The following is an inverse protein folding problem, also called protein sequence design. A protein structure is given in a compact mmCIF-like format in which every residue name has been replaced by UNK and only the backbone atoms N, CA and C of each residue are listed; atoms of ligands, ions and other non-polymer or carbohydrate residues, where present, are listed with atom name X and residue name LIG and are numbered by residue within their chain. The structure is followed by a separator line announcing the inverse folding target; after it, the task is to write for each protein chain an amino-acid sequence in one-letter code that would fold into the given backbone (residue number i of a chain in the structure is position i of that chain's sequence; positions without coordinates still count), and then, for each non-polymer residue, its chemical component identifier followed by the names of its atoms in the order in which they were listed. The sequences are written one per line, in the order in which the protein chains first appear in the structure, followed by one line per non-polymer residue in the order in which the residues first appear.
data_IF_485630997004
#
_entry.id   IF_485630997004
#
_cell.length_a   1.000
_cell.length_b   1.000
_cell.length_c   1.000
_cell.angle_alpha   90.00
_cell.angle_beta   90.00
_cell.angle_gamma   90.00
#
_symmetry.space_group_name_H-M   'P 1'
#
loop_
_entity.id
_entity.type
_entity.pdbx_description
1 polymer ?
#
# COMPACT_ATOMS: atom_id res chain seq x y z
N UNK A 1 -24.06 14.45 -28.71
CA UNK A 1 -23.85 13.84 -26.69
C UNK A 1 -22.77 14.82 -26.96
N UNK A 2 -22.85 15.92 -25.78
CA UNK A 2 -21.69 17.13 -25.24
C UNK A 2 -20.71 16.19 -24.11
N UNK A 3 -19.41 15.86 -24.34
CA UNK A 3 -18.86 14.83 -23.65
C UNK A 3 -18.30 15.77 -22.60
N UNK A 4 -18.65 15.95 -21.14
CA UNK A 4 -18.26 16.93 -20.50
C UNK A 4 -17.49 16.28 -19.66
N UNK A 5 -16.01 16.01 -19.92
CA UNK A 5 -14.88 15.09 -19.48
C UNK A 5 -14.36 16.10 -18.07
N UNK A 6 -14.54 15.77 -17.12
CA UNK A 6 -13.68 16.63 -16.15
C UNK A 6 -12.39 15.21 -15.56
N UNK A 7 -11.27 16.41 -15.97
CA UNK A 7 -9.96 15.44 -15.38
C UNK A 7 -10.06 16.18 -14.41
N UNK A 8 -10.13 14.93 -13.55
CA UNK A 8 -9.13 15.04 -12.01
C UNK A 8 -7.59 14.43 -11.83
N UNK A 9 -6.50 15.35 -11.95
CA UNK A 9 -5.01 14.86 -11.46
C UNK A 9 -5.17 14.35 -9.84
N UNK A 10 -5.59 12.92 -10.10
CA UNK A 10 -4.69 12.95 -8.36
C UNK A 10 -3.90 12.16 -8.61
N UNK A 11 -1.97 11.87 -7.95
CA UNK A 11 -1.09 11.49 -8.07
C UNK A 11 -0.91 11.17 -6.83
N UNK A 12 -0.40 9.87 -6.94
CA UNK A 12 -0.16 8.36 -5.90
C UNK A 12 1.30 7.63 -6.01
N UNK A 13 2.13 8.77 -5.47
CA UNK A 13 3.46 7.85 -5.70
C UNK A 13 4.40 7.79 -7.22
N UNK A 14 4.32 6.98 -7.76
CA UNK A 14 4.48 6.45 -9.27
C UNK A 14 3.45 6.94 -10.12
N UNK A 15 1.95 7.22 -10.20
CA UNK A 15 0.82 6.93 -10.47
C UNK A 15 0.04 8.27 -10.59
N UNK A 16 -0.35 8.38 -11.91
CA UNK A 16 -1.19 9.21 -12.33
C UNK A 16 -2.84 9.03 -12.16
N UNK A 17 -3.43 9.30 -11.93
CA UNK A 17 -5.38 8.69 -11.66
C UNK A 17 -5.93 10.36 -12.79
N UNK A 18 -6.79 9.48 -13.39
CA UNK A 18 -7.56 10.04 -14.67
C UNK A 18 -9.11 9.42 -14.09
N UNK A 19 -10.35 10.15 -14.06
CA UNK A 19 -11.35 9.67 -14.19
C UNK A 19 -12.28 10.29 -15.16
N UNK A 20 -13.58 9.19 -15.93
CA UNK A 20 -14.54 9.91 -16.56
C UNK A 20 -15.43 9.06 -16.21
N UNK A 21 -16.87 10.81 -16.14
CA UNK A 21 -18.03 10.19 -15.98
C UNK A 21 -18.30 10.44 -16.73
N UNK A 22 -19.83 9.68 -17.24
CA UNK A 22 -20.96 9.17 -18.03
C UNK A 22 -22.11 8.95 -17.50
N UNK A 23 -23.17 10.01 -17.72
CA UNK A 23 -24.56 9.55 -17.73
C UNK A 23 -25.50 8.75 -18.73
N UNK A 24 -25.90 7.88 -18.50
CA UNK A 24 -26.99 7.00 -19.75
C UNK A 24 -27.99 8.21 -19.65
N UNK A 25 -28.58 7.99 -21.46
CA UNK A 25 -29.47 8.46 -22.06
C UNK A 25 -30.51 9.00 -21.19
N UNK A 26 -31.40 7.58 -20.69
CA UNK A 26 -32.50 7.39 -20.39
C UNK A 26 -32.28 8.44 -18.78
N UNK A 27 -31.05 9.34 -18.28
CA UNK A 27 -31.33 9.34 -16.79
C UNK A 27 -30.88 8.80 -16.00
N UNK A 28 -30.44 7.49 -15.97
CA UNK A 28 -30.13 7.03 -15.32
C UNK A 28 -28.68 7.47 -14.27
N UNK A 29 -27.81 6.42 -13.52
CA UNK A 29 -27.19 7.29 -12.30
C UNK A 29 -25.93 7.30 -13.21
N UNK A 30 -24.98 8.41 -12.77
CA UNK A 30 -23.43 8.55 -13.06
C UNK A 30 -22.81 7.01 -13.00
N UNK A 31 -21.91 6.96 -13.99
CA UNK A 31 -20.58 5.96 -13.67
C UNK A 31 -19.68 6.69 -14.36
N UNK A 32 -18.71 6.27 -13.25
CA UNK A 32 -17.27 6.55 -13.70
C UNK A 32 -16.17 5.67 -13.11
N UNK A 33 -15.41 5.79 -15.02
CA UNK A 33 -14.55 4.77 -15.02
C UNK A 33 -13.20 5.20 -14.65
N UNK A 34 -12.05 4.75 -13.78
CA UNK A 34 -10.77 5.73 -13.61
C UNK A 34 -9.73 5.10 -14.19
N UNK A 35 -8.57 5.35 -14.41
CA UNK A 35 -7.41 4.94 -15.31
C UNK A 35 -6.49 5.11 -14.52
N UNK A 36 -5.89 4.60 -14.03
CA UNK A 36 -4.54 4.44 -13.55
C UNK A 36 -3.10 4.47 -14.48
N UNK A 37 -2.39 5.57 -14.56
CA UNK A 37 -1.01 5.09 -15.55
C UNK A 37 0.08 5.41 -14.77
N UNK A 38 1.07 5.09 -15.20
CA UNK A 38 2.57 5.26 -14.51
C UNK A 38 3.25 6.75 -15.03
N UNK A 39 3.34 7.63 -14.11
CA UNK A 39 3.61 8.95 -14.21
C UNK A 39 4.84 9.33 -14.88
N UNK A 40 5.84 8.56 -15.18
CA UNK A 40 6.52 8.70 -16.19
C UNK A 40 6.77 8.07 -17.39
N UNK A 41 6.16 7.25 -17.72
CA UNK A 41 6.03 6.35 -18.86
C UNK A 41 4.35 6.94 -19.40
N UNK A 42 3.65 7.42 -18.71
CA UNK A 42 1.88 7.38 -19.46
C UNK A 42 1.70 6.26 -19.39
N UNK A 43 2.12 5.23 -19.44
CA UNK A 43 1.65 3.92 -19.85
C UNK A 43 0.25 3.51 -19.44
N UNK A 44 -0.55 3.20 -19.39
CA UNK A 44 -1.58 2.25 -18.46
C UNK A 44 -1.50 1.65 -17.68
N UNK A 45 -1.31 1.88 -16.56
CA UNK A 45 -1.25 0.51 -15.71
C UNK A 45 -2.54 -0.35 -14.92
N UNK A 46 -4.19 0.59 -14.82
CA UNK A 46 -4.98 -0.04 -14.93
C UNK A 46 -6.07 0.58 -14.89
N UNK A 47 -7.27 -0.01 -15.12
CA UNK A 47 -8.54 0.87 -15.39
C UNK A 47 -10.11 0.03 -14.61
N UNK A 48 -10.65 1.02 -13.45
CA UNK A 48 -11.63 0.36 -13.32
C UNK A 48 -12.70 0.66 -13.90
N UNK A 49 -13.47 -0.06 -14.75
CA UNK A 49 -14.99 0.38 -15.06
C UNK A 49 -16.10 0.99 -14.14
N UNK A 50 -15.86 0.33 -13.44
CA UNK A 50 -17.24 0.09 -12.65
C UNK A 50 -16.55 1.40 -11.06
N UNK A 51 -15.58 2.14 -11.29
CA UNK A 51 -15.20 2.83 -10.06
C UNK A 51 -16.01 3.88 -9.14
N UNK A 52 -17.50 4.44 -9.91
CA UNK A 52 -18.43 4.91 -8.94
C UNK A 52 -19.50 5.06 -9.53
N UNK A 53 -20.32 4.83 -8.62
CA UNK A 53 -22.07 4.98 -9.67
C UNK A 53 -22.94 5.78 -8.60
N UNK A 54 -23.43 6.80 -8.87
CA UNK A 54 -24.52 7.02 -8.16
C UNK A 54 -25.77 8.75 -8.74
N UNK A 55 -26.38 8.95 -7.98
CA UNK A 55 -27.30 9.75 -8.47
C UNK A 55 -26.57 11.49 -9.03
N UNK A 56 -25.70 11.46 -8.00
CA UNK A 56 -24.87 12.95 -8.14
C UNK A 56 -23.70 12.92 -9.10
N UNK A 57 -23.16 13.43 -9.73
CA UNK A 57 -22.17 13.47 -10.71
C UNK A 57 -20.91 13.92 -9.74
N UNK A 58 -21.21 14.53 -8.68
CA UNK A 58 -19.55 14.91 -7.81
C UNK A 58 -19.35 13.03 -7.16
N UNK A 59 -20.47 12.75 -6.46
CA UNK A 59 -20.36 11.27 -5.73
C UNK A 59 -20.17 10.44 -6.28
N UNK A 60 -20.17 9.97 -7.65
CA UNK A 60 -19.94 9.29 -8.65
C UNK A 60 -18.30 9.44 -9.06
N UNK A 61 -18.03 10.80 -9.12
CA UNK A 61 -16.33 10.85 -9.11
C UNK A 61 -15.77 11.27 -8.29
N UNK A 62 -16.01 11.06 -6.77
CA UNK A 62 -15.46 10.97 -5.59
C UNK A 62 -14.93 9.73 -4.82
N UNK A 63 -16.20 8.62 -5.46
CA UNK A 63 -16.17 7.13 -5.14
C UNK A 63 -14.70 6.34 -6.21
N UNK A 64 -14.78 7.23 -7.22
CA UNK A 64 -14.22 6.29 -8.66
C UNK A 64 -12.75 7.20 -7.98
N UNK A 65 -12.50 8.38 -7.50
CA UNK A 65 -11.15 8.78 -7.11
C UNK A 65 -10.44 8.31 -6.06
N UNK A 66 -11.24 8.13 -5.14
CA UNK A 66 -10.98 7.04 -3.81
C UNK A 66 -10.54 5.52 -4.02
N UNK A 67 -11.20 4.61 -5.07
CA UNK A 67 -11.35 3.33 -5.39
C UNK A 67 -10.24 3.58 -6.06
N UNK A 68 -9.88 3.99 -6.95
CA UNK A 68 -8.91 4.52 -7.44
C UNK A 68 -7.10 4.75 -7.15
N UNK A 69 -7.60 5.68 -5.91
CA UNK A 69 -5.90 5.61 -5.19
C UNK A 69 -5.80 4.51 -4.36
N UNK A 70 -6.63 3.59 -3.76
CA UNK A 70 -6.72 2.09 -2.98
C UNK A 70 -5.87 1.60 -3.96
N UNK A 71 -6.32 1.88 -5.32
CA UNK A 71 -5.62 0.74 -6.02
C UNK A 71 -4.44 1.22 -6.35
N UNK A 72 -3.87 2.55 -6.84
CA UNK A 72 -2.76 2.85 -6.85
C UNK A 72 -1.76 2.56 -5.48
N UNK A 73 -2.33 3.47 -4.70
CA UNK A 73 -1.29 2.81 -3.09
C UNK A 73 -0.65 1.41 -2.89
N UNK A 74 -2.14 0.73 -3.31
CA UNK A 74 -1.28 -1.05 -3.35
C UNK A 74 -0.28 -1.24 -4.17
N UNK A 75 -0.44 -0.97 -5.71
CA UNK A 75 0.72 -0.47 -6.84
C UNK A 75 1.63 -0.44 -6.41
N UNK A 76 2.10 1.15 -5.65
CA UNK A 76 2.83 1.55 -5.32
C UNK A 76 3.23 0.77 -3.92
N UNK A 77 2.93 0.22 -3.08
CA UNK A 77 3.94 -0.84 -2.08
C UNK A 77 4.38 -2.01 -2.88
N UNK A 78 3.81 -2.91 -4.14
CA UNK A 78 4.15 -3.57 -4.70
C UNK A 78 5.92 -3.43 -5.43
N UNK A 79 5.61 -2.20 -5.95
CA UNK A 79 6.63 -1.38 -6.55
C UNK A 79 8.25 -1.31 -5.42
N UNK A 80 7.63 -0.91 -4.61
CA UNK A 80 8.76 -0.21 -3.60
C UNK A 80 9.10 -1.24 -2.96
N UNK A 81 8.39 -2.36 -2.85
CA UNK A 81 8.51 -4.01 -2.23
C UNK A 81 9.36 -4.95 -3.28
N UNK A 82 11.29 -4.45 -2.77
CA UNK A 82 11.92 -5.09 -3.31
C UNK A 82 12.27 -6.61 -2.55
N UNK A 83 11.36 -8.09 -3.05
CA UNK A 83 11.99 -9.30 -2.38
C UNK A 83 13.60 -9.46 -1.88
N UNK A 84 14.12 -8.40 -2.25
CA UNK A 84 15.72 -9.49 -2.41
C UNK A 84 16.54 -8.42 -1.36
N UNK A 85 15.87 -6.93 -0.88
CA UNK A 85 16.33 -6.21 -0.33
C UNK A 85 15.43 -6.22 0.70
N UNK A 86 14.27 -6.78 1.36
CA UNK A 86 13.72 -7.30 2.55
C UNK A 86 14.56 -7.76 3.21
N UNK A 87 15.60 -7.36 3.92
CA UNK A 87 16.10 -8.14 5.08
C UNK A 87 15.07 -9.32 6.42
N UNK A 88 15.24 -10.37 6.30
CA UNK A 88 14.47 -11.13 7.53
C UNK A 88 14.58 -9.93 8.26
N UNK A 89 13.38 -10.10 9.45
CA UNK A 89 13.59 -9.73 10.53
C UNK A 89 14.88 -10.08 11.33
N UNK A 90 15.17 -9.12 12.17
CA UNK A 90 16.32 -10.04 13.06
C UNK A 90 15.42 -11.29 14.14
N UNK A 91 16.05 -12.21 13.86
CA UNK A 91 16.21 -13.04 14.70
C UNK A 91 15.70 -12.41 16.40
N UNK A 92 14.45 -13.29 17.04
CA UNK A 92 14.08 -12.45 18.24
C UNK A 92 14.95 -13.02 18.98
N UNK A 93 16.33 -12.16 19.48
CA UNK A 93 17.20 -12.84 20.49
C UNK A 93 16.62 -13.06 21.50
N UNK A 94 16.07 -14.27 21.81
CA UNK A 94 15.45 -15.07 23.23
C UNK A 94 16.57 -14.64 24.12
N UNK A 95 16.19 -13.73 24.77
CA UNK A 95 16.94 -12.88 26.32
C UNK A 95 17.27 -14.33 27.21
N UNK A 96 18.49 -14.72 27.16
CA UNK A 96 18.99 -15.86 27.32
C UNK A 96 20.45 -15.75 27.96
N UNK A 97 20.65 -15.33 28.80
CA UNK A 97 21.74 -14.86 29.51
C UNK A 97 23.28 -15.86 29.03
N UNK A 98 24.32 -14.73 29.05
CA UNK A 98 25.47 -15.36 28.94
C UNK A 98 26.20 -16.51 29.56
N UNK A 99 26.81 -16.94 28.39
CA UNK A 99 28.42 -17.61 28.97
C UNK A 99 28.40 -18.83 29.53
N UNK A 100 29.13 -19.94 28.92
CA UNK A 100 29.37 -21.27 29.25
C UNK A 100 31.00 -20.65 28.81
N UNK A 101 31.77 -21.61 30.30
CA UNK A 101 33.11 -22.04 30.18
C UNK A 101 33.61 -22.45 31.10
N UNK A 102 33.38 -23.84 31.51
CA UNK A 102 34.45 -25.05 32.01
C UNK A 102 35.39 -24.84 33.17
N UNK A 103 35.59 -25.83 34.33
CA UNK A 103 36.39 -25.33 34.87
C UNK A 103 36.79 -26.12 36.35
N UNK A 104 37.01 -27.32 36.58
CA UNK A 104 36.88 -28.22 37.51
C UNK A 104 37.73 -28.40 38.74
N UNK A 105 37.26 -28.38 39.81
CA UNK A 105 38.24 -28.57 41.25
C UNK A 105 37.89 -28.48 42.47
N UNK A 106 37.33 -29.26 43.68
CA UNK A 106 38.07 -29.67 44.78
C UNK A 106 38.31 -28.38 45.82
N UNK A 107 37.80 -29.32 47.06
CA UNK A 107 37.69 -29.30 48.40
C UNK A 107 37.93 -28.32 49.55
N UNK A 108 37.39 -28.56 50.94
CA UNK A 108 37.52 -28.14 52.13
C UNK A 108 37.90 -27.24 52.73
N UNK A 109 38.10 -26.56 53.16
CA UNK A 109 38.83 -25.59 54.68
C UNK A 109 38.04 -25.19 55.46
N UNK A 110 38.18 -25.76 56.62
CA UNK A 110 37.05 -25.04 58.09
C UNK A 110 38.70 -23.82 58.74
N UNK A 111 38.39 -23.14 59.48
CA UNK A 111 39.41 -22.06 60.23
C UNK A 111 38.23 -21.13 60.65
N UNK A 112 38.38 -20.96 61.44
CA UNK A 112 38.12 -20.26 63.23
C UNK A 112 38.05 -18.89 63.13
N UNK A 113 37.33 -18.17 64.38
CA UNK A 113 37.91 -17.07 65.06
C UNK A 113 39.16 -15.94 64.53
N UNK A 114 38.55 -14.88 64.51
CA UNK A 114 38.83 -13.92 65.35
C UNK A 114 38.07 -12.63 65.76
#
# INVERSE_FOLDING_TARGET
MHRRQYRLHGICGFYEIETVATKAPDGGPWRTVAFIRDRCSRELVHTLEDAGLADYYLDSKDAAINAAWDVAARLNRERTYDPFTSLPPPPEESRSGAAAAAGVGLAQGQGDHE
#
